data_IF_677162159175
#
_entry.id   IF_677162159175
#
_cell.length_a   1.000
_cell.length_b   1.000
_cell.length_c   1.000
_cell.angle_alpha   90.00
_cell.angle_beta   90.00
_cell.angle_gamma   90.00
#
_symmetry.space_group_name_H-M   'P 1'
#
loop_
_entity.id
_entity.type
_entity.pdbx_description
1 polymer ?
#
# COMPACT_ATOMS: atom_id res chain seq x y z
N UNK A 1 -11.73 0.41 -5.83
CA UNK A 1 -12.12 1.29 -5.62
C UNK A 1 -13.38 1.46 -6.42
N UNK A 2 -15.07 2.25 -6.09
CA UNK A 2 -16.28 1.74 -6.87
C UNK A 2 -16.66 3.17 -6.44
N UNK A 3 -17.41 3.74 -7.70
CA UNK A 3 -18.42 4.75 -7.78
C UNK A 3 -19.89 4.63 -7.87
N UNK A 4 -20.82 5.23 -7.40
CA UNK A 4 -22.33 5.28 -7.83
C UNK A 4 -22.29 5.78 -8.83
N UNK A 5 -23.22 5.23 -9.85
CA UNK A 5 -23.26 5.68 -11.43
C UNK A 5 -24.75 5.64 -11.15
N UNK A 6 -25.56 6.86 -11.92
CA UNK A 6 -27.03 6.44 -12.15
C UNK A 6 -27.43 6.20 -14.09
N UNK A 7 -28.09 5.38 -14.19
CA UNK A 7 -28.46 5.28 -15.63
C UNK A 7 -29.23 5.77 -16.20
N UNK A 8 -29.34 7.18 -16.81
CA UNK A 8 -30.06 7.82 -17.55
C UNK A 8 -30.97 7.14 -18.21
N UNK A 9 -32.23 7.57 -18.08
CA UNK A 9 -33.59 6.71 -19.09
C UNK A 9 -33.68 7.82 -20.36
N UNK A 10 -33.76 6.94 -21.59
CA UNK A 10 -34.18 7.70 -22.66
C UNK A 10 -35.26 9.11 -22.43
N UNK A 11 -35.86 9.33 -21.19
CA UNK A 11 -36.67 10.53 -21.27
C UNK A 11 -36.77 10.71 -20.08
N UNK A 12 -35.24 11.23 -19.81
CA UNK A 12 -34.71 12.47 -18.52
C UNK A 12 -35.45 11.85 -16.95
N UNK A 13 -35.90 10.67 -16.91
CA UNK A 13 -36.42 9.83 -15.81
C UNK A 13 -35.22 9.43 -15.06
N UNK A 14 -34.95 9.66 -13.62
CA UNK A 14 -33.96 9.22 -12.67
C UNK A 14 -34.20 7.86 -12.91
N UNK A 15 -32.97 7.14 -13.24
CA UNK A 15 -32.79 5.93 -13.65
C UNK A 15 -32.56 5.29 -12.54
N UNK A 16 -32.12 3.63 -12.77
CA UNK A 16 -31.79 2.44 -11.94
C UNK A 16 -30.21 3.28 -11.06
N UNK A 17 -29.77 2.88 -10.30
CA UNK A 17 -28.66 3.71 -9.90
C UNK A 17 -27.64 2.43 -9.79
N UNK A 18 -26.14 2.37 -10.06
CA UNK A 18 -25.23 0.80 -9.96
C UNK A 18 -23.79 1.26 -9.34
N UNK A 19 -22.99 0.46 -8.91
CA UNK A 19 -22.08 0.41 -8.65
C UNK A 19 -21.04 -0.03 -9.43
N UNK A 20 -19.90 0.65 -9.76
CA UNK A 20 -19.38 0.37 -11.06
C UNK A 20 -17.50 0.23 -10.37
N UNK A 21 -16.68 0.06 -11.15
CA UNK A 21 -15.52 0.10 -10.78
C UNK A 21 -14.90 1.43 -11.28
N UNK A 22 -14.16 2.72 -10.42
CA UNK A 22 -13.79 3.87 -10.60
C UNK A 22 -12.14 3.87 -11.70
N UNK A 23 -11.72 2.81 -10.92
CA UNK A 23 -10.26 2.94 -11.54
C UNK A 23 -9.60 2.42 -12.46
N UNK A 24 -10.66 1.58 -13.50
CA UNK A 24 -10.36 1.19 -14.55
C UNK A 24 -11.38 1.67 -15.98
N UNK A 25 -10.79 2.45 -16.60
CA UNK A 25 -11.57 3.17 -17.54
C UNK A 25 -12.15 1.73 -18.63
N UNK A 26 -11.47 1.33 -19.07
CA UNK A 26 -12.21 0.22 -19.75
C UNK A 26 -12.65 -1.34 -18.97
N UNK A 27 -14.12 -1.75 -19.17
CA UNK A 27 -14.69 -2.52 -18.49
C UNK A 27 -13.91 -4.16 -18.71
N UNK A 28 -13.44 -4.35 -19.69
CA UNK A 28 -12.20 -5.18 -19.94
C UNK A 28 -11.40 -5.44 -19.06
N UNK A 29 -10.94 -4.52 -18.37
CA UNK A 29 -10.12 -4.59 -17.62
C UNK A 29 -10.61 -4.69 -16.21
N UNK A 30 -11.68 -4.63 -15.57
CA UNK A 30 -12.65 -4.86 -14.53
C UNK A 30 -14.33 -4.58 -14.93
N UNK A 31 -14.60 -5.83 -14.97
CA UNK A 31 -16.12 -6.34 -14.77
C UNK A 31 -17.14 -6.19 -13.86
N UNK A 32 -16.51 -5.39 -12.59
CA UNK A 32 -17.24 -4.98 -11.62
C UNK A 32 -18.63 -4.36 -11.83
N UNK A 33 -19.42 -5.06 -11.46
CA UNK A 33 -21.26 -4.21 -11.84
C UNK A 33 -21.46 -4.63 -10.44
N UNK A 34 -22.65 -3.81 -9.91
CA UNK A 34 -23.60 -4.23 -8.76
C UNK A 34 -24.75 -2.87 -8.68
N UNK A 35 -26.42 -3.59 -8.90
CA UNK A 35 -27.23 -2.69 -8.78
C UNK A 35 -27.13 -2.02 -7.03
N UNK A 36 -27.87 -0.97 -6.98
CA UNK A 36 -27.69 -0.40 -5.26
C UNK A 36 -28.55 -0.84 -4.80
N UNK A 37 -29.88 -1.79 -5.33
CA UNK A 37 -31.15 -2.20 -5.26
C UNK A 37 -31.24 -3.85 -5.02
N UNK A 38 -29.88 -4.26 -5.60
CA UNK A 38 -29.94 -5.79 -5.27
C UNK A 38 -28.78 -5.93 -4.55
N UNK A 39 -29.03 -6.86 -3.93
CA UNK A 39 -28.61 -7.40 -2.53
C UNK A 39 -27.29 -8.30 -3.46
N UNK A 40 -26.06 -8.33 -2.90
CA UNK A 40 -25.16 -9.22 -3.16
C UNK A 40 -25.36 -10.72 -2.42
N UNK A 41 -25.37 -11.57 -3.73
CA UNK A 41 -25.84 -13.05 -3.10
C UNK A 41 -24.82 -13.47 -2.12
N UNK A 42 -24.80 -14.73 -1.81
CA UNK A 42 -23.80 -15.24 -0.87
C UNK A 42 -23.02 -15.85 -1.40
N UNK A 43 -23.16 -16.33 -2.23
CA UNK A 43 -22.04 -17.12 -3.43
C UNK A 43 -21.32 -15.61 -3.63
N UNK A 44 -21.80 -14.44 -4.33
CA UNK A 44 -20.76 -13.64 -4.14
C UNK A 44 -19.87 -13.15 -3.05
N UNK A 45 -20.47 -13.17 -1.64
CA UNK A 45 -19.89 -12.53 -0.74
C UNK A 45 -18.79 -13.81 -0.40
N UNK A 46 -18.98 -15.07 -0.56
CA UNK A 46 -18.36 -16.25 -0.07
C UNK A 46 -16.98 -16.54 -0.89
N UNK A 47 -17.32 -16.26 -2.12
CA UNK A 47 -15.85 -15.90 -3.01
C UNK A 47 -15.04 -14.55 -3.22
N UNK A 48 -15.59 -13.90 -2.85
CA UNK A 48 -14.57 -12.07 -2.32
C UNK A 48 -13.96 -12.98 -0.79
N UNK A 49 -14.64 -13.30 -0.24
CA UNK A 49 -13.91 -13.45 1.12
C UNK A 49 -12.73 -15.03 0.93
N UNK A 50 -13.06 -15.76 0.13
CA UNK A 50 -12.33 -16.59 -0.27
C UNK A 50 -10.76 -16.01 -1.10
N UNK A 51 -11.21 -15.05 -2.01
CA UNK A 51 -10.16 -14.32 -2.90
C UNK A 51 -9.33 -13.37 -1.52
N UNK A 52 -10.06 -12.58 -0.63
CA UNK A 52 -8.96 -11.56 0.44
C UNK A 52 -8.57 -12.84 1.11
N UNK A 53 -9.05 -14.01 1.42
CA UNK A 53 -8.13 -14.80 2.24
C UNK A 53 -7.14 -15.32 1.31
N UNK A 54 -7.00 -15.53 0.46
CA UNK A 54 -5.96 -15.81 -0.46
C UNK A 54 -4.67 -14.91 -0.66
N UNK A 55 -5.40 -13.97 -0.67
CA UNK A 55 -4.12 -12.42 -0.47
C UNK A 55 -3.67 -11.84 0.34
N UNK A 56 -4.22 -12.73 1.71
CA UNK A 56 -3.48 -12.53 3.44
C UNK A 56 -1.75 -12.94 3.19
N UNK A 57 -1.39 -12.16 3.82
CA UNK A 57 0.14 -12.44 4.07
C UNK A 57 0.21 -13.69 5.01
N UNK A 58 1.05 -14.41 4.55
CA UNK A 58 1.41 -15.66 5.14
C UNK A 58 1.85 -15.82 6.89
N UNK A 59 2.12 -14.14 7.27
CA UNK A 59 2.53 -13.58 8.43
C UNK A 59 1.55 -13.29 9.62
N UNK A 60 1.47 -13.31 10.30
CA UNK A 60 0.77 -12.18 11.42
C UNK A 60 1.95 -10.97 11.44
N UNK A 61 1.26 -9.41 11.74
CA UNK A 61 1.62 -8.26 12.01
C UNK A 61 2.55 -9.05 13.06
N UNK A 62 2.04 -9.49 14.07
CA UNK A 62 3.29 -9.64 15.21
C UNK A 62 4.45 -10.33 14.86
N UNK A 63 4.51 -11.31 13.69
CA UNK A 63 5.48 -12.05 12.95
C UNK A 63 6.60 -11.17 12.29
N UNK A 64 5.62 -10.29 11.04
CA UNK A 64 6.43 -9.28 10.36
C UNK A 64 7.42 -8.32 11.41
N UNK A 65 6.78 -7.81 12.67
CA UNK A 65 7.34 -7.05 13.23
C UNK A 65 8.32 -7.64 13.95
N UNK A 66 8.45 -9.40 14.69
CA UNK A 66 9.44 -9.33 15.15
C UNK A 66 10.36 -10.20 14.11
N UNK A 67 10.50 -9.94 13.19
CA UNK A 67 11.53 -10.76 11.99
C UNK A 67 11.81 -9.72 11.49
N UNK A 68 10.94 -8.24 11.67
CA UNK A 68 12.01 -7.22 10.82
C UNK A 68 12.66 -6.67 12.52
N UNK A 69 12.74 -6.67 13.31
CA UNK A 69 13.87 -6.98 14.87
C UNK A 69 14.88 -7.58 14.39
N UNK A 70 14.46 -8.68 14.08
CA UNK A 70 15.61 -9.62 14.38
C UNK A 70 16.76 -8.84 12.93
N UNK A 71 15.87 -8.64 11.71
CA UNK A 71 16.63 -7.87 10.66
C UNK A 71 17.81 -7.08 11.15
N UNK A 72 16.85 -6.17 11.75
CA UNK A 72 17.17 -4.90 12.43
C UNK A 72 18.79 -4.61 13.38
N UNK A 73 18.55 -5.77 13.94
CA UNK A 73 19.30 -6.03 14.79
C UNK A 73 21.24 -6.98 14.03
N UNK A 74 20.80 -7.34 12.79
CA UNK A 74 21.78 -7.80 12.16
C UNK A 74 23.23 -6.89 12.13
N UNK A 75 24.51 -7.28 11.86
CA UNK A 75 25.38 -6.86 11.17
C UNK A 75 25.13 -6.39 9.97
N UNK A 76 25.47 -4.89 9.25
CA UNK A 76 25.43 -4.25 8.58
C UNK A 76 25.96 -5.45 7.14
N UNK A 77 26.96 -6.21 6.89
CA UNK A 77 27.08 -7.42 5.98
C UNK A 77 26.16 -8.35 5.47
N UNK A 78 25.21 -8.41 6.59
CA UNK A 78 24.25 -9.56 7.06
C UNK A 78 22.63 -8.80 6.62
N UNK A 79 22.65 -7.99 6.16
CA UNK A 79 21.55 -6.96 5.86
C UNK A 79 21.38 -7.20 4.45
N UNK A 80 20.28 -7.80 3.52
CA UNK A 80 19.88 -8.15 2.26
C UNK A 80 19.12 -8.02 2.05
N UNK A 81 18.30 -7.47 0.90
CA UNK A 81 17.15 -7.89 0.33
C UNK A 81 17.24 -8.36 -0.69
N UNK A 82 16.05 -9.26 -0.69
CA UNK A 82 15.85 -9.75 -2.48
C UNK A 82 15.21 -9.08 -3.03
N UNK A 83 15.71 -8.87 -4.46
CA UNK A 83 14.63 -7.76 -5.47
C UNK A 83 14.32 -8.38 -6.12
N UNK A 84 13.64 -9.78 -6.17
CA UNK A 84 13.02 -10.54 -7.21
C UNK A 84 12.08 -11.12 -6.22
N UNK A 85 11.86 -11.22 -4.89
CA UNK A 85 10.74 -11.61 -4.00
C UNK A 85 10.31 -10.06 -3.37
N UNK A 86 10.92 -9.07 -3.36
CA UNK A 86 10.83 -7.64 -2.80
C UNK A 86 10.63 -8.35 -0.98
N UNK A 87 11.36 -8.68 -0.22
CA UNK A 87 11.73 -9.20 0.61
C UNK A 87 12.85 -9.18 1.76
N UNK A 88 13.12 -8.41 2.70
CA UNK A 88 14.26 -8.55 3.95
C UNK A 88 14.80 -10.02 3.89
N UNK A 89 15.80 -10.21 3.93
CA UNK A 89 16.50 -11.80 4.08
C UNK A 89 17.10 -12.04 5.45
N UNK A 90 16.61 -13.03 6.51
CA UNK A 90 17.18 -13.22 7.48
C UNK A 90 18.39 -14.34 7.40
N UNK A 91 19.57 -14.18 8.04
CA UNK A 91 20.68 -15.22 7.34
C UNK A 91 20.15 -16.88 6.94
N UNK A 92 19.42 -17.23 7.90
CA UNK A 92 18.79 -18.45 7.24
C UNK A 92 18.62 -19.00 6.09
N UNK A 93 18.05 -17.64 5.06
CA UNK A 93 17.40 -17.52 4.32
C UNK A 93 17.89 -17.44 2.64
N UNK A 94 19.50 -17.07 3.09
CA UNK A 94 20.09 -16.62 1.97
C UNK A 94 20.67 -18.00 1.12
N UNK A 95 20.47 -19.05 1.30
CA UNK A 95 20.79 -20.00 0.78
C UNK A 95 19.42 -20.09 -0.33
N UNK A 96 18.37 -20.10 -0.27
CA UNK A 96 16.73 -19.91 -0.68
C UNK A 96 17.03 -18.77 -1.63
N UNK A 97 17.86 -17.87 -1.71
CA UNK A 97 17.47 -17.27 -2.38
C UNK A 97 19.07 -17.10 -3.29
N UNK A 98 19.77 -17.72 -3.42
CA UNK A 98 21.03 -17.68 -3.88
C UNK A 98 21.19 -17.60 -5.45
N UNK A 99 19.95 -18.06 -5.91
CA UNK A 99 19.80 -17.57 -7.44
C UNK A 99 19.00 -16.48 -7.87
N UNK A 100 18.77 -15.52 -6.45
CA UNK A 100 17.92 -14.46 -6.67
C UNK A 100 18.92 -13.61 -6.73
N UNK A 101 18.40 -12.15 -7.31
CA UNK A 101 19.30 -10.51 -7.31
C UNK A 101 19.48 -10.41 -5.67
N UNK A 102 20.42 -9.97 -4.86
CA UNK A 102 20.26 -9.07 -3.65
C UNK A 102 21.03 -8.28 -3.72
N UNK A 103 20.65 -7.36 -2.57
CA UNK A 103 21.33 -6.07 -2.36
C UNK A 103 21.26 -5.80 -0.78
N UNK A 104 22.40 -4.99 -0.50
CA UNK A 104 23.17 -4.83 1.20
C UNK A 104 21.61 -3.74 1.40
N UNK A 105 21.26 -3.44 2.60
CA UNK A 105 20.63 -2.81 3.25
C UNK A 105 20.90 -1.70 4.03
N UNK A 106 21.05 -0.33 3.56
CA UNK A 106 21.72 0.69 4.76
C UNK A 106 20.34 1.26 5.80
N UNK A 107 20.98 1.74 6.98
CA UNK A 107 20.10 2.18 8.19
C UNK A 107 19.14 3.88 7.43
N UNK A 108 19.35 3.78 6.29
CA UNK A 108 19.03 5.55 5.54
C UNK A 108 17.63 4.42 4.92
N UNK A 109 17.79 3.35 4.45
CA UNK A 109 17.11 2.65 3.39
C UNK A 109 16.22 1.79 4.49
N UNK A 110 16.43 1.22 5.66
CA UNK A 110 15.41 0.60 6.64
C UNK A 110 14.79 1.92 7.12
N UNK A 111 14.72 2.97 7.08
CA UNK A 111 14.02 4.45 7.78
C UNK A 111 12.79 5.07 6.71
N UNK A 112 13.38 4.77 5.44
CA UNK A 112 12.58 4.69 4.00
C UNK A 112 12.24 3.47 3.24
N UNK A 113 11.57 2.48 4.08
CA UNK A 113 11.97 1.08 3.02
C UNK A 113 10.76 1.11 1.76
N UNK A 114 10.46 2.47 1.70
CA UNK A 114 9.50 2.66 -0.01
C UNK A 114 10.44 2.94 -0.86
N UNK A 115 11.78 2.99 -0.35
CA UNK A 115 12.65 3.11 -1.48
C UNK A 115 13.72 1.63 -1.91
N UNK A 116 13.23 0.83 -1.19
CA UNK A 116 14.02 -0.41 -1.39
C UNK A 116 12.60 -1.16 -2.52
N UNK A 117 11.26 -0.70 -2.08
CA UNK A 117 10.46 -1.49 -2.90
C UNK A 117 9.51 -1.46 -3.64
N UNK A 118 9.96 -1.73 -5.66
CA UNK A 118 9.43 -1.46 -6.35
C UNK A 118 7.52 -1.45 -6.37
N UNK A 119 6.43 -0.93 -6.62
CA UNK A 119 5.50 -0.57 -7.29
C UNK A 119 4.43 -1.50 -7.21
N UNK A 120 3.78 -2.50 -6.52
CA UNK A 120 3.33 -3.67 -7.18
C UNK A 120 2.74 -3.49 -8.88
N UNK A 121 2.78 -4.14 -9.41
CA UNK A 121 2.48 -4.26 -10.65
C UNK A 121 1.37 -5.31 -10.44
N UNK A 122 0.19 -4.02 -10.51
CA UNK A 122 -1.18 -4.89 -11.27
C UNK A 122 -1.64 -4.22 -12.46
N UNK A 123 -1.93 -5.40 -13.24
CA UNK A 123 -2.23 -5.26 -15.06
C UNK A 123 -3.64 -4.90 -14.83
N UNK A 124 -4.60 -5.08 -13.80
CA UNK A 124 -6.09 -5.05 -13.64
C UNK A 124 -6.82 -3.79 -12.76
N UNK A 125 -6.55 -3.16 -11.62
CA UNK A 125 -7.07 -2.18 -11.26
C UNK A 125 -6.09 -1.49 -10.03
N UNK A 126 -4.96 -2.16 -9.20
CA UNK A 126 -4.59 -1.95 -8.47
C UNK A 126 -3.18 -1.23 -8.18
N UNK A 127 -2.65 -0.41 -9.71
CA UNK A 127 -1.19 -0.01 -9.41
C UNK A 127 -1.45 0.93 -8.25
N UNK A 128 0.02 0.17 -8.06
CA UNK A 128 0.45 1.13 -6.51
C UNK A 128 1.32 1.89 -7.21
N UNK A 129 0.82 3.49 -7.08
CA UNK A 129 1.54 4.57 -7.08
C UNK A 129 2.35 5.32 -6.26
N UNK A 130 3.72 5.60 -6.18
CA UNK A 130 4.69 5.72 -4.93
C UNK A 130 5.43 7.27 -5.31
N UNK A 131 4.66 8.32 -4.56
CA UNK A 131 5.09 9.87 -4.79
C UNK A 131 6.45 10.00 -4.77
N UNK A 132 7.28 11.10 -5.98
CA UNK A 132 8.23 11.54 -6.01
C UNK A 132 8.90 11.90 -4.67
N UNK A 133 10.12 11.91 -4.30
CA UNK A 133 10.28 12.77 -3.47
C UNK A 133 9.92 14.38 -2.86
N UNK A 134 9.92 15.13 -4.59
CA UNK A 134 9.58 16.45 -4.83
C UNK A 134 8.13 16.59 -4.14
N UNK A 135 7.06 15.39 -4.65
CA UNK A 135 5.66 15.25 -4.43
C UNK A 135 5.55 15.60 -2.81
N UNK A 136 6.19 14.39 -2.42
CA UNK A 136 6.24 13.95 -1.00
C UNK A 136 5.82 15.06 -0.28
N UNK A 137 7.77 16.00 0.10
CA UNK A 137 8.23 16.74 0.21
C UNK A 137 7.43 18.11 -0.14
N UNK A 138 6.69 18.62 -0.78
CA UNK A 138 5.74 19.22 -1.24
C UNK A 138 4.59 18.91 -0.57
N UNK A 139 3.73 17.65 -0.16
CA UNK A 139 2.48 17.90 0.61
C UNK A 139 2.97 18.09 2.01
N UNK A 140 4.16 17.14 2.28
CA UNK A 140 4.56 17.45 3.72
C UNK A 140 4.37 18.54 3.95
N UNK A 141 5.07 20.45 3.36
CA UNK A 141 5.15 21.25 3.77
C UNK A 141 4.33 22.41 4.12
N UNK A 142 3.07 21.92 3.03
CA UNK A 142 1.58 22.25 2.77
C UNK A 142 1.27 21.86 3.70
N UNK A 143 1.32 20.34 4.45
CA UNK A 143 0.48 20.23 5.53
C UNK A 143 0.98 21.05 6.50
N UNK A 144 2.17 21.00 7.20
CA UNK A 144 2.73 21.95 7.96
C UNK A 144 2.34 23.19 8.20
N UNK A 145 2.14 23.61 7.04
CA UNK A 145 2.57 25.09 6.39
C UNK A 145 1.17 25.40 6.99
N UNK A 146 -0.26 24.60 6.68
CA UNK A 146 -1.32 24.75 7.32
C UNK A 146 -2.23 24.80 8.27
N UNK A 147 -0.82 23.86 9.17
CA UNK A 147 -1.34 23.89 10.69
C UNK A 147 -1.55 22.38 11.10
N UNK A 148 -1.70 21.55 10.29
CA UNK A 148 -2.28 20.14 10.32
C UNK A 148 -1.05 19.53 11.22
N UNK A 149 -1.19 18.46 12.27
CA UNK A 149 -0.73 17.90 13.19
C UNK A 149 -0.80 16.43 13.33
N UNK A 150 -2.46 16.41 13.02
CA UNK A 150 -2.37 14.55 12.53
C UNK A 150 -2.86 14.29 11.12
N UNK A 151 -2.17 13.03 10.81
CA UNK A 151 -2.30 12.98 9.30
C UNK A 151 -2.63 11.77 8.48
N UNK A 152 -4.01 10.98 8.26
CA UNK A 152 -4.24 9.55 8.27
C UNK A 152 -3.35 9.35 6.72
N UNK A 153 -2.45 8.85 6.30
CA UNK A 153 -2.22 8.86 5.04
C UNK A 153 -2.71 6.41 4.79
N UNK A 154 -3.47 7.60 3.37
CA UNK A 154 -4.06 6.40 2.89
C UNK A 154 -3.19 6.00 1.34
N UNK A 155 -3.08 4.65 1.63
CA UNK A 155 -1.78 4.10 0.30
C UNK A 155 -0.96 5.41 0.29
N UNK A 156 0.10 6.30 0.87
CA UNK A 156 0.96 6.78 0.57
C UNK A 156 2.36 6.73 1.86
N UNK A 157 2.95 5.58 1.72
CA UNK A 157 4.49 5.30 2.82
C UNK A 157 4.44 6.55 2.19
N UNK A 158 5.32 6.76 1.47
CA UNK A 158 6.47 7.59 1.27
C UNK A 158 6.51 9.28 2.45
N UNK A 159 5.00 9.46 2.02
CA UNK A 159 4.37 10.57 3.14
C UNK A 159 4.42 10.42 4.50
N UNK A 160 4.04 9.31 4.68
CA UNK A 160 4.45 9.05 6.08
C UNK A 160 5.91 8.35 6.87
N UNK A 161 6.74 8.05 6.00
CA UNK A 161 7.82 8.30 6.20
C UNK A 161 8.85 9.49 6.46
N UNK A 162 8.18 10.55 5.22
CA UNK A 162 8.99 11.81 5.34
C UNK A 162 8.49 12.32 6.50
N UNK A 163 7.07 12.22 7.41
CA UNK A 163 6.63 12.27 8.20
C UNK A 163 7.38 11.99 9.57
N UNK A 164 7.52 11.09 9.55
CA UNK A 164 8.36 10.06 10.94
C UNK A 164 9.93 10.49 10.76
N UNK A 165 10.47 10.70 9.26
CA UNK A 165 12.15 11.70 9.77
C UNK A 165 12.38 12.93 10.12
N UNK A 166 10.76 13.70 9.95
CA UNK A 166 11.01 15.11 9.63
C UNK A 166 10.53 15.57 11.75
N UNK A 167 9.81 14.51 12.21
CA UNK A 167 9.67 14.21 13.61
C UNK A 167 11.06 13.72 14.49
N UNK A 168 12.11 13.18 13.76
CA UNK A 168 13.00 13.19 14.58
C UNK A 168 14.03 14.17 14.16
N UNK A 169 14.01 14.96 13.18
CA UNK A 169 15.18 16.03 13.26
C UNK A 169 14.51 17.14 14.04
N UNK A 170 12.78 17.09 13.78
CA UNK A 170 12.06 18.21 14.21
C UNK A 170 11.47 18.12 15.41
N UNK A 171 11.87 18.22 16.59
CA UNK A 171 11.13 17.67 17.70
C UNK A 171 10.50 18.68 18.46
N UNK A 172 10.25 19.99 17.77
CA UNK A 172 9.17 21.02 18.57
C UNK A 172 7.90 20.58 17.18
N UNK A 173 6.88 20.61 17.76
CA UNK A 173 5.44 20.35 16.99
C UNK A 173 5.95 18.88 16.10
N UNK A 174 5.40 18.00 17.08
CA UNK A 174 5.61 16.15 15.84
C UNK A 174 4.39 16.68 15.72
N UNK A 175 4.22 15.96 13.99
CA UNK A 175 2.98 15.24 13.37
C UNK A 175 2.61 14.12 13.95
N UNK A 176 1.59 13.39 14.04
CA UNK A 176 1.39 12.22 14.62
C UNK A 176 0.76 11.97 13.31
N UNK A 177 0.86 10.47 12.51
CA UNK A 177 0.75 10.07 11.63
C UNK A 177 0.28 8.67 11.69
N UNK A 178 -0.29 8.14 10.85
CA UNK A 178 -1.51 7.12 10.55
C UNK A 178 -0.73 6.05 9.35
N UNK A 179 -0.46 4.98 9.05
CA UNK A 179 -0.69 4.68 7.51
C UNK A 179 -1.59 3.62 7.62
N UNK A 180 -2.40 3.84 6.40
CA UNK A 180 -3.31 2.44 6.04
C UNK A 180 -3.02 2.24 4.39
N UNK A 181 -2.63 0.79 4.46
CA UNK A 181 -2.07 0.67 3.52
C UNK A 181 -2.37 -0.72 2.82
N UNK A 182 -3.06 -1.38 1.60
CA UNK A 182 -2.94 -2.48 1.12
C UNK A 182 -1.74 -3.41 1.04
N UNK A 183 -1.04 -2.90 0.67
CA UNK A 183 1.23 -3.69 0.61
C UNK A 183 1.15 -3.50 1.88
N UNK A 184 1.52 -4.93 2.63
CA UNK A 184 2.03 -5.10 3.96
C UNK A 184 3.30 -5.87 4.03
N UNK A 185 3.85 -5.04 2.89
CA UNK A 185 5.24 -5.71 2.95
C UNK A 185 6.36 -4.51 3.59
#
# INVERSE_FOLDING_TARGET
PTLLFEKIGKRGNNGRRYYACSACRDRKDCSFFQWEDEKVSEATMLAREAEMQSKRPGFTEQEYYNRFLKFSSLPHNEKKFCENCQILLLPAEHSAHSAHRTTGVTAAQLRRPSTLLRPLENKKCNAQYLFTDRSAHFLLDTLAGLGYRKVLCLGTPRLQELIRLRNVEQKHEPMQSLLLDIDLR
#
